data_IF_970768016794
#
_entry.id   IF_970768016794
#
_cell.length_a   1.000
_cell.length_b   1.000
_cell.length_c   1.000
_cell.angle_alpha   90.00
_cell.angle_beta   90.00
_cell.angle_gamma   90.00
#
_symmetry.space_group_name_H-M   'P 1'
#
loop_
_entity.id
_entity.type
_entity.pdbx_description
1 polymer ?
#
# COMPACT_ATOMS: atom_id res chain seq x y z
N UNK A 1 -13.00 69.46 -5.26
CA UNK A 1 -14.77 69.98 -5.45
C UNK A 1 -15.34 70.41 -4.66
N UNK A 2 -15.09 71.80 -5.07
CA UNK A 2 -16.18 72.75 -3.52
C UNK A 2 -17.01 73.81 -4.59
N UNK A 3 -17.60 72.91 -5.52
CA UNK A 3 -18.34 74.46 -6.51
C UNK A 3 -19.56 73.71 -6.57
N UNK A 4 -20.43 72.40 -6.30
CA UNK A 4 -21.57 72.09 -6.69
C UNK A 4 -22.65 72.28 -6.01
N UNK A 5 -22.63 72.64 -4.56
CA UNK A 5 -23.54 72.35 -3.11
C UNK A 5 -24.08 73.92 -2.97
N UNK A 6 -23.69 75.11 -3.81
CA UNK A 6 -23.86 76.52 -3.46
C UNK A 6 -25.11 76.65 -4.33
N UNK A 7 -25.65 76.24 -5.68
CA UNK A 7 -26.85 75.81 -6.47
C UNK A 7 -28.44 75.80 -6.52
N UNK A 8 -27.81 74.75 -5.34
CA UNK A 8 -29.26 73.37 -4.83
C UNK A 8 -29.72 74.75 -3.70
N UNK A 9 -29.29 75.08 -2.73
CA UNK A 9 -29.32 76.22 -1.70
C UNK A 9 -30.32 76.87 -2.04
N UNK A 10 -30.00 78.19 -2.66
CA UNK A 10 -30.89 79.16 -3.48
C UNK A 10 -32.09 78.89 -3.91
N UNK A 11 -32.16 77.62 -4.84
CA UNK A 11 -33.28 76.95 -5.44
C UNK A 11 -34.08 76.86 -4.71
N UNK A 12 -34.49 76.42 -3.35
CA UNK A 12 -35.41 76.41 -2.46
C UNK A 12 -35.92 77.66 -1.46
N UNK A 13 -35.32 78.30 -1.54
CA UNK A 13 -35.44 79.72 -0.56
C UNK A 13 -36.43 80.73 -1.23
N UNK A 14 -36.81 80.89 -2.51
CA UNK A 14 -37.78 81.57 -3.20
C UNK A 14 -39.38 81.34 -3.53
N UNK A 15 -39.89 80.19 -3.43
CA UNK A 15 -40.91 80.01 -3.91
C UNK A 15 -42.02 80.08 -2.48
N UNK A 16 -41.82 79.82 -1.33
CA UNK A 16 -43.12 80.14 -0.65
C UNK A 16 -42.86 81.11 0.88
N UNK A 17 -43.48 81.54 1.28
CA UNK A 17 -44.00 82.67 2.04
C UNK A 17 -45.17 82.05 3.38
N UNK A 18 -45.23 81.18 3.52
CA UNK A 18 -46.16 80.42 4.29
C UNK A 18 -45.59 79.23 4.63
N UNK A 19 -44.19 79.32 5.35
CA UNK A 19 -43.59 78.09 6.31
C UNK A 19 -44.31 77.87 7.77
N UNK A 20 -44.98 77.36 8.14
CA UNK A 20 -45.11 77.06 9.50
C UNK A 20 -45.95 75.20 9.61
N UNK A 21 -45.19 74.49 9.71
CA UNK A 21 -45.56 72.75 10.35
C UNK A 21 -43.95 72.50 10.20
N UNK A 22 -43.86 72.23 11.54
CA UNK A 22 -42.66 71.59 11.57
C UNK A 22 -42.48 70.49 11.81
N UNK A 23 -41.87 69.27 10.93
CA UNK A 23 -41.25 67.73 11.06
C UNK A 23 -41.27 67.15 11.94
N UNK A 24 -41.41 66.00 11.85
CA UNK A 24 -41.93 65.03 12.93
C UNK A 24 -39.97 64.99 13.34
N UNK A 25 -40.02 64.46 15.15
CA UNK A 25 -39.03 64.79 16.02
C UNK A 25 -38.22 63.41 15.47
N UNK A 26 -37.04 63.27 14.67
CA UNK A 26 -36.29 62.23 14.56
C UNK A 26 -35.90 61.98 15.93
N UNK A 27 -35.95 60.79 16.48
CA UNK A 27 -35.35 60.51 18.01
C UNK A 27 -34.10 59.83 17.38
N UNK A 28 -32.89 60.58 17.91
CA UNK A 28 -31.62 60.42 17.09
C UNK A 28 -31.57 59.50 18.36
N UNK A 29 -31.20 58.34 18.38
CA UNK A 29 -30.92 57.00 19.28
C UNK A 29 -29.48 57.41 18.82
N UNK A 30 -28.02 58.20 20.28
CA UNK A 30 -27.11 58.46 20.24
C UNK A 30 -26.57 56.84 20.53
N UNK A 31 -26.21 56.30 19.17
CA UNK A 31 -25.46 54.97 19.44
C UNK A 31 -24.18 55.06 20.47
N UNK A 32 -24.05 54.36 21.35
CA UNK A 32 -23.17 54.43 22.29
C UNK A 32 -21.95 53.50 21.53
N UNK A 33 -20.91 54.37 20.24
CA UNK A 33 -20.20 53.67 20.10
C UNK A 33 -18.93 53.88 20.70
N UNK A 34 -18.95 52.74 21.66
CA UNK A 34 -17.45 52.25 22.17
C UNK A 34 -16.36 52.30 21.76
N UNK A 35 -15.38 53.35 21.44
CA UNK A 35 -14.23 53.40 20.69
C UNK A 35 -12.96 52.40 20.98
N UNK A 36 -13.52 51.51 20.39
CA UNK A 36 -12.28 50.18 20.53
C UNK A 36 -11.22 51.17 20.40
N UNK A 37 -9.90 51.16 21.56
CA UNK A 37 -9.13 52.40 21.08
C UNK A 37 -8.27 50.69 20.68
N UNK A 38 -7.69 50.80 18.82
CA UNK A 38 -6.66 50.39 18.39
C UNK A 38 -5.62 49.74 19.03
N UNK A 39 -4.98 48.60 19.06
CA UNK A 39 -3.83 48.27 19.68
C UNK A 39 -3.00 47.62 18.97
N UNK A 40 -1.99 48.18 18.32
CA UNK A 40 -1.38 47.35 17.04
C UNK A 40 -0.34 46.52 17.38
N UNK A 41 0.12 46.65 18.50
CA UNK A 41 0.70 44.98 19.48
C UNK A 41 -0.37 44.10 19.53
N UNK A 42 -0.83 44.45 20.07
CA UNK A 42 -2.41 43.17 20.53
C UNK A 42 -2.78 42.57 19.09
N UNK A 43 -2.73 43.27 18.03
CA UNK A 43 -3.36 42.89 16.70
C UNK A 43 -2.01 41.80 16.20
N UNK A 44 -1.13 42.56 16.16
CA UNK A 44 0.70 41.59 15.72
C UNK A 44 0.39 40.52 16.62
N UNK A 45 0.09 40.61 18.07
CA UNK A 45 0.28 39.12 19.25
C UNK A 45 -0.73 38.42 18.40
N UNK A 46 -1.93 38.57 18.16
CA UNK A 46 -3.07 37.76 17.76
C UNK A 46 -2.52 37.15 16.33
N UNK A 47 -2.21 37.81 15.22
CA UNK A 47 -1.54 37.50 14.25
C UNK A 47 -0.37 36.01 14.74
N UNK A 48 0.17 36.27 14.93
CA UNK A 48 1.55 35.60 15.61
C UNK A 48 0.88 34.28 16.20
N UNK A 49 -0.15 34.18 17.16
CA UNK A 49 -1.02 33.41 17.78
C UNK A 49 -1.61 31.97 16.75
N UNK A 50 -2.38 33.17 15.39
CA UNK A 50 -2.50 32.44 15.03
C UNK A 50 -2.13 31.35 13.65
N UNK A 51 -0.99 31.59 13.56
CA UNK A 51 0.34 31.71 12.39
C UNK A 51 1.06 29.94 12.76
N UNK A 52 0.97 30.76 14.34
CA UNK A 52 1.81 29.55 14.96
C UNK A 52 1.26 28.09 14.89
N UNK A 53 -0.38 28.42 15.14
CA UNK A 53 -1.33 27.09 15.81
C UNK A 53 -1.63 26.60 14.16
N UNK A 54 -1.47 27.11 13.43
CA UNK A 54 -1.40 26.87 11.71
C UNK A 54 -0.21 26.01 11.57
N UNK A 55 0.43 26.54 11.52
CA UNK A 55 2.11 25.79 10.99
C UNK A 55 2.37 24.60 12.06
N UNK A 56 2.10 24.45 13.56
CA UNK A 56 2.49 23.45 14.34
C UNK A 56 0.99 22.13 13.67
N UNK A 57 -0.29 22.84 13.28
CA UNK A 57 -1.04 21.58 12.95
C UNK A 57 -0.74 21.42 11.60
N UNK A 58 0.20 22.06 10.76
CA UNK A 58 0.46 21.49 9.11
C UNK A 58 1.92 20.44 9.40
N UNK A 59 2.72 21.01 10.73
CA UNK A 59 3.92 19.79 11.02
C UNK A 59 3.45 18.89 11.89
N UNK A 60 2.04 19.01 12.61
CA UNK A 60 1.37 17.71 13.05
C UNK A 60 0.99 16.43 11.56
N UNK A 61 0.18 16.76 10.91
CA UNK A 61 -0.18 16.28 9.70
C UNK A 61 0.50 16.01 8.67
N UNK A 62 1.57 16.22 8.57
CA UNK A 62 3.06 15.97 7.86
C UNK A 62 3.86 15.09 8.56
N UNK A 63 3.65 14.88 9.93
CA UNK A 63 3.76 14.05 10.69
C UNK A 63 3.24 12.01 10.64
N UNK A 64 1.84 12.74 11.13
CA UNK A 64 0.76 11.31 10.94
C UNK A 64 0.92 10.33 9.64
N UNK A 65 1.43 11.71 8.23
CA UNK A 65 1.07 10.75 7.25
C UNK A 65 2.01 9.69 6.94
N UNK A 66 3.22 9.90 7.42
CA UNK A 66 4.45 9.16 7.14
C UNK A 66 4.73 7.67 8.15
N UNK A 67 3.41 7.51 9.40
CA UNK A 67 3.54 6.50 10.02
C UNK A 67 2.94 5.54 9.08
N UNK A 68 1.95 6.18 7.92
CA UNK A 68 0.84 5.13 7.68
C UNK A 68 1.50 4.15 6.14
N UNK A 69 2.53 5.11 6.07
CA UNK A 69 3.25 4.28 4.37
C UNK A 69 4.49 3.80 5.05
N UNK A 70 4.88 4.45 6.12
CA UNK A 70 6.02 3.34 6.93
C UNK A 70 5.53 1.73 7.08
N UNK A 71 4.50 1.80 7.48
CA UNK A 71 3.90 0.46 8.15
C UNK A 71 3.09 -0.26 6.68
N UNK A 72 4.32 -0.71 5.53
CA UNK A 72 3.79 -0.93 4.62
C UNK A 72 3.92 -3.01 5.30
N UNK A 73 2.98 -3.35 5.58
CA UNK A 73 3.06 -4.81 7.02
C UNK A 73 3.74 -5.43 6.54
N UNK A 74 4.66 -5.21 7.44
CA UNK A 74 5.94 -6.77 7.59
C UNK A 74 5.32 -8.00 7.05
N UNK A 75 4.73 -8.66 7.52
CA UNK A 75 3.85 -9.29 7.22
C UNK A 75 3.50 -9.65 4.98
N UNK A 76 3.15 -8.67 4.97
CA UNK A 76 2.75 -8.57 3.31
C UNK A 76 4.25 -8.62 2.99
N UNK A 77 5.23 -8.03 2.91
CA UNK A 77 6.81 -8.04 2.77
C UNK A 77 7.40 -9.66 2.76
N UNK A 78 6.78 -10.34 3.83
CA UNK A 78 7.36 -12.07 3.74
C UNK A 78 6.48 -12.40 3.19
N UNK A 79 5.13 -12.19 2.88
CA UNK A 79 4.41 -13.32 2.34
C UNK A 79 4.87 -13.47 0.74
N UNK A 80 5.28 -12.18 0.21
CA UNK A 80 5.30 -11.48 -1.00
C UNK A 80 6.74 -12.42 -1.25
N UNK A 81 7.83 -12.76 0.09
CA UNK A 81 8.85 -13.29 -0.76
C UNK A 81 8.69 -15.18 -0.61
N UNK A 82 7.46 -15.25 0.39
CA UNK A 82 7.01 -16.84 0.54
C UNK A 82 6.49 -17.23 -0.92
N UNK A 83 5.84 -16.28 -1.40
CA UNK A 83 4.62 -16.94 -2.84
C UNK A 83 5.97 -16.47 -4.11
N UNK A 84 7.08 -16.26 -3.99
CA UNK A 84 8.25 -16.30 -4.80
C UNK A 84 9.15 -17.31 -4.86
N UNK A 85 9.38 -18.19 -3.16
CA UNK A 85 10.06 -19.19 -2.66
C UNK A 85 9.45 -20.00 -3.66
N UNK A 86 7.95 -19.94 -2.86
CA UNK A 86 6.77 -21.68 -3.42
C UNK A 86 7.20 -21.50 -5.12
N UNK A 87 6.76 -20.22 -5.81
CA UNK A 87 6.87 -20.47 -7.37
C UNK A 87 8.95 -21.36 -7.30
N UNK A 88 9.46 -20.54 -7.40
CA UNK A 88 11.02 -20.91 -7.06
C UNK A 88 11.15 -22.62 -7.14
N UNK A 89 10.07 -23.32 -6.05
CA UNK A 89 10.40 -24.53 -5.68
C UNK A 89 9.38 -25.47 -6.46
N UNK A 90 8.20 -25.19 -6.99
CA UNK A 90 7.68 -25.39 -7.88
C UNK A 90 8.34 -26.07 -9.61
N UNK A 91 8.81 -24.99 -9.95
CA UNK A 91 10.16 -24.85 -10.72
C UNK A 91 11.33 -25.65 -10.70
N UNK A 92 11.89 -26.00 -9.35
CA UNK A 92 13.02 -26.58 -9.37
C UNK A 92 12.31 -28.05 -9.77
N UNK A 93 10.95 -28.67 -8.56
CA UNK A 93 10.26 -29.95 -8.85
C UNK A 93 10.33 -30.32 -10.34
N UNK A 94 9.80 -28.88 -10.84
CA UNK A 94 9.25 -29.60 -12.53
C UNK A 94 10.53 -30.33 -13.24
N UNK A 95 11.36 -28.98 -13.33
CA UNK A 95 12.85 -29.53 -13.48
C UNK A 95 13.45 -30.83 -13.19
N UNK A 96 13.42 -31.56 -11.70
CA UNK A 96 13.82 -32.45 -11.37
C UNK A 96 12.76 -33.91 -11.81
N UNK A 97 11.22 -33.63 -11.89
CA UNK A 97 10.29 -34.88 -12.60
C UNK A 97 11.12 -34.73 -14.49
N UNK A 98 11.31 -33.33 -14.51
CA UNK A 98 11.88 -33.45 -16.19
C UNK A 98 12.97 -34.49 -16.57
N UNK A 99 13.76 -34.08 -15.51
CA UNK A 99 15.34 -35.40 -15.53
C UNK A 99 15.08 -36.98 -15.60
N UNK A 100 14.11 -37.00 -14.46
CA UNK A 100 13.55 -38.27 -14.08
C UNK A 100 12.64 -39.11 -15.49
N UNK A 101 12.16 -38.20 -15.57
CA UNK A 101 11.45 -38.72 -17.31
C UNK A 101 12.21 -38.88 -18.21
N UNK A 102 13.52 -38.29 -18.16
CA UNK A 102 14.43 -38.15 -19.21
C UNK A 102 15.38 -40.21 -18.67
N UNK A 103 15.63 -39.91 -17.40
CA UNK A 103 16.57 -41.04 -17.10
C UNK A 103 15.24 -42.20 -17.43
N UNK A 104 14.38 -41.87 -16.99
CA UNK A 104 13.01 -43.23 -17.42
C UNK A 104 13.06 -43.84 -18.73
N UNK A 105 13.06 -42.72 -19.87
CA UNK A 105 12.64 -43.14 -20.71
C UNK A 105 14.11 -43.50 -21.79
N UNK A 106 15.26 -43.68 -21.07
CA UNK A 106 16.65 -44.12 -21.11
C UNK A 106 16.69 -45.18 -20.51
N UNK A 107 16.12 -45.64 -19.29
CA UNK A 107 16.06 -47.02 -18.91
C UNK A 107 15.29 -48.22 -19.63
N UNK A 108 13.73 -47.39 -20.33
CA UNK A 108 13.49 -48.17 -21.06
C UNK A 108 13.44 -48.73 -22.14
N UNK A 109 14.11 -47.74 -22.38
CA UNK A 109 14.96 -47.88 -23.99
C UNK A 109 16.59 -49.15 -23.97
N UNK A 110 17.46 -49.31 -22.59
CA UNK A 110 18.17 -50.16 -22.30
C UNK A 110 17.70 -51.21 -21.31
N UNK A 111 16.46 -51.55 -21.01
CA UNK A 111 16.04 -52.83 -20.37
C UNK A 111 16.85 -52.91 -18.83
N UNK A 112 16.77 -51.76 -18.30
CA UNK A 112 17.45 -50.85 -17.06
C UNK A 112 15.95 -51.52 -15.93
N UNK A 113 16.49 -51.94 -14.77
CA UNK A 113 15.36 -52.04 -13.65
C UNK A 113 15.28 -50.76 -13.44
N UNK A 114 13.49 -50.29 -13.23
CA UNK A 114 12.88 -48.46 -12.91
C UNK A 114 13.29 -48.32 -11.33
N UNK A 115 13.82 -49.22 -10.37
CA UNK A 115 13.64 -48.37 -9.12
C UNK A 115 15.39 -49.12 -8.71
N UNK A 116 16.14 -48.15 -8.35
CA UNK A 116 17.27 -48.14 -7.79
C UNK A 116 17.38 -47.81 -6.47
N UNK A 117 17.36 -48.66 -4.74
CA UNK A 117 17.02 -47.70 -3.86
C UNK A 117 18.47 -47.40 -3.23
N UNK A 118 19.42 -48.15 -3.43
CA UNK A 118 20.65 -47.53 -2.75
C UNK A 118 20.78 -46.13 -3.47
N UNK A 119 20.62 -45.73 -4.77
CA UNK A 119 20.95 -44.13 -5.41
C UNK A 119 19.98 -43.38 -4.32
N UNK A 120 18.40 -43.72 -4.22
CA UNK A 120 17.83 -42.94 -3.44
C UNK A 120 17.89 -42.81 -1.94
N UNK A 121 18.63 -44.11 -1.28
CA UNK A 121 19.13 -43.94 0.56
C UNK A 121 19.89 -42.83 0.14
N UNK A 122 21.18 -42.86 -0.83
CA UNK A 122 22.51 -41.61 -0.86
C UNK A 122 22.13 -40.37 -0.72
N UNK A 123 20.98 -40.20 -1.69
CA UNK A 123 20.07 -38.93 -2.24
C UNK A 123 19.55 -38.13 -0.27
N UNK A 124 18.86 -39.32 0.41
CA UNK A 124 17.66 -38.93 1.05
C UNK A 124 19.00 -38.33 2.49
N UNK A 125 19.79 -39.11 2.58
CA UNK A 125 20.96 -38.85 3.21
C UNK A 125 21.95 -37.66 3.75
N UNK A 126 21.91 -37.53 2.26
CA UNK A 126 22.58 -35.99 2.07
C UNK A 126 21.39 -35.04 2.32
N UNK A 127 20.62 -35.21 1.43
CA UNK A 127 19.49 -34.17 2.17
C UNK A 127 19.08 -34.10 3.01
N UNK A 128 18.67 -34.58 4.60
CA UNK A 128 18.72 -34.67 5.69
C UNK A 128 20.04 -33.83 5.78
N UNK A 129 21.46 -33.98 5.66
CA UNK A 129 22.50 -33.45 5.86
C UNK A 129 22.43 -32.25 6.03
N UNK A 130 21.29 -31.87 4.55
CA UNK A 130 21.97 -30.49 3.86
C UNK A 130 20.30 -29.64 4.91
N UNK A 131 19.26 -30.20 5.25
CA UNK A 131 18.05 -29.70 5.70
C UNK A 131 18.29 -29.30 7.46
N UNK A 132 19.18 -30.04 8.02
CA UNK A 132 19.62 -30.09 9.07
C UNK A 132 20.81 -28.66 9.35
N UNK A 133 21.20 -28.38 8.40
CA UNK A 133 22.43 -26.90 7.92
C UNK A 133 21.21 -26.13 8.05
N UNK A 134 20.71 -25.98 7.39
CA UNK A 134 19.27 -24.91 7.16
C UNK A 134 18.27 -25.03 7.88
N UNK A 135 17.77 -25.49 9.57
CA UNK A 135 17.07 -25.58 10.45
C UNK A 135 15.77 -26.20 10.25
N UNK A 136 16.05 -27.22 9.26
CA UNK A 136 14.51 -28.17 9.27
C UNK A 136 14.66 -29.89 9.74
N UNK A 137 13.60 -29.87 10.18
CA UNK A 137 13.98 -31.27 10.96
C UNK A 137 14.16 -32.57 10.10
N UNK A 138 15.14 -33.38 10.49
CA UNK A 138 15.18 -34.74 9.32
C UNK A 138 14.09 -35.25 9.02
N UNK A 139 13.29 -35.18 9.46
CA UNK A 139 11.71 -36.35 9.50
C UNK A 139 10.54 -34.89 8.69
N UNK A 140 10.94 -34.22 8.19
CA UNK A 140 10.60 -32.96 7.40
C UNK A 140 10.90 -33.43 6.25
N UNK A 141 12.36 -33.33 6.34
CA UNK A 141 13.33 -33.39 4.59
C UNK A 141 12.93 -34.97 4.12
N UNK A 142 12.97 -36.14 5.30
CA UNK A 142 12.65 -37.31 4.91
C UNK A 142 11.41 -37.60 4.19
N UNK A 143 10.07 -36.98 4.67
CA UNK A 143 9.14 -37.03 4.13
C UNK A 143 8.74 -36.13 2.87
N UNK A 144 9.19 -35.05 2.57
CA UNK A 144 9.12 -34.57 1.20
C UNK A 144 10.13 -35.20 0.75
N UNK A 145 11.08 -36.15 0.52
CA UNK A 145 11.90 -36.34 -0.46
C UNK A 145 11.44 -37.74 -1.38
N UNK A 146 10.38 -38.84 -0.07
CA UNK A 146 9.75 -39.75 -0.28
C UNK A 146 8.31 -39.48 -1.06
N UNK A 147 8.10 -38.28 -0.88
CA UNK A 147 7.03 -37.89 -1.54
C UNK A 147 7.40 -37.22 -2.96
N UNK A 148 8.39 -36.84 -3.27
CA UNK A 148 9.02 -36.29 -4.48
C UNK A 148 9.68 -37.82 -5.36
N UNK A 149 10.40 -38.44 -4.93
CA UNK A 149 10.20 -39.43 -5.24
C UNK A 149 9.28 -40.42 -5.72
N UNK A 150 8.25 -40.73 -4.68
CA UNK A 150 7.45 -41.74 -4.93
C UNK A 150 6.19 -40.99 -6.81
N UNK A 151 6.23 -39.96 -6.26
CA UNK A 151 6.21 -38.63 -8.09
C UNK A 151 6.41 -39.03 -9.00
N UNK A 152 7.91 -38.89 -8.84
CA UNK A 152 8.90 -39.16 -10.29
C UNK A 152 8.59 -40.78 -10.78
N UNK A 153 8.68 -41.99 -9.64
CA UNK A 153 8.41 -43.40 -10.04
C UNK A 153 6.77 -43.83 -10.97
N UNK A 154 5.86 -42.64 -9.99
CA UNK A 154 5.03 -42.51 -10.84
C UNK A 154 4.89 -42.20 -12.22
N UNK A 155 5.37 -41.11 -12.64
CA UNK A 155 5.91 -40.58 -13.92
C UNK A 155 6.70 -41.52 -15.14
N UNK A 156 7.69 -42.03 -14.48
CA UNK A 156 8.67 -42.83 -15.12
C UNK A 156 7.54 -44.80 -16.18
N UNK A 157 6.98 -44.88 -14.64
CA UNK A 157 6.10 -45.84 -14.83
C UNK A 157 4.68 -45.48 -15.87
N UNK A 158 4.29 -44.38 -16.17
CA UNK A 158 3.26 -43.95 -16.88
C UNK A 158 3.91 -43.56 -18.59
N UNK A 159 4.72 -43.00 -18.14
CA UNK A 159 5.66 -43.04 -19.85
C UNK A 159 6.19 -44.63 -20.33
N UNK A 160 6.04 -45.39 -19.42
CA UNK A 160 6.85 -46.88 -20.17
C UNK A 160 5.13 -47.69 -20.30
N UNK A 161 4.49 -47.16 -19.53
CA UNK A 161 2.75 -47.61 -20.17
C UNK A 161 2.53 -47.35 -21.77
N UNK A 162 2.64 -45.42 -21.69
CA UNK A 162 2.54 -45.20 -23.34
C UNK A 162 3.60 -45.68 -24.27
N UNK A 163 4.39 -45.76 -23.65
CA UNK A 163 5.65 -45.85 -25.04
C UNK A 163 5.32 -47.80 -25.10
N UNK A 164 4.61 -48.73 -24.36
CA UNK A 164 4.44 -50.12 -24.67
C UNK A 164 3.27 -50.23 -25.67
N UNK A 165 1.90 -49.01 -25.12
CA UNK A 165 0.82 -49.13 -26.08
C UNK A 165 0.99 -48.41 -27.13
N UNK A 166 1.82 -47.54 -27.76
CA UNK A 166 2.07 -47.29 -29.31
C UNK A 166 2.90 -48.08 -30.24
N UNK A 167 3.23 -49.21 -29.34
CA UNK A 167 4.00 -50.47 -30.40
C UNK A 167 2.89 -51.33 -30.72
N UNK A 168 2.14 -51.63 -30.14
CA UNK A 168 0.60 -52.15 -30.55
C UNK A 168 0.16 -52.01 -31.48
N UNK A 169 -0.13 -50.57 -31.83
CA UNK A 169 -0.25 -49.70 -33.09
C UNK A 169 0.23 -49.84 -34.08
#
# INVERSE_FOLDING_TARGET
>A
MSHYKSKWIKLIAEENPNATAPLPAIHIVKSNKKRIRYNPKKEIMRKIITITSICVMGIMAARAQDHAVLAQDTMTVYRKKIDKLDKEIIHLLGDRMQAARTIGAYKVKHKVAVVQPDRFNKVLQQAVIEGEKVGLSADFVKKLYEDVHTESVRQEEELKQKAITQRKD
#
